data_IF_509485024404
#
_entry.id   IF_509485024404
#
_cell.length_a   1.000
_cell.length_b   1.000
_cell.length_c   1.000
_cell.angle_alpha   90.00
_cell.angle_beta   90.00
_cell.angle_gamma   90.00
#
_symmetry.space_group_name_H-M   'P 1'
#
loop_
_entity.id
_entity.type
_entity.pdbx_description
1 polymer ?
#
# COMPACT_ATOMS: atom_id res chain seq x y z
N UNK A 1 14.20 9.82 -0.84
CA UNK A 1 12.97 10.10 -1.80
C UNK A 1 11.63 9.16 -1.51
N UNK A 2 11.53 8.10 -1.35
CA UNK A 2 10.91 7.02 -1.02
C UNK A 2 10.09 7.76 0.43
N UNK A 3 10.07 8.59 1.32
CA UNK A 3 9.81 9.16 2.48
C UNK A 3 9.12 10.81 2.05
N UNK A 4 9.66 11.26 1.28
CA UNK A 4 8.91 12.34 0.63
C UNK A 4 8.25 12.19 -0.55
N UNK A 5 7.76 11.16 -1.08
CA UNK A 5 6.51 10.86 -2.01
C UNK A 5 5.74 10.07 -1.26
N UNK A 6 6.27 9.38 0.02
CA UNK A 6 5.11 9.09 0.77
C UNK A 6 3.78 10.35 1.41
N UNK A 7 5.19 10.93 1.85
CA UNK A 7 4.50 12.18 2.71
C UNK A 7 3.07 12.70 2.01
N UNK A 8 3.92 12.91 0.70
CA UNK A 8 3.14 13.58 -0.58
C UNK A 8 1.95 12.93 -0.71
N UNK A 9 1.91 11.85 -1.03
CA UNK A 9 1.38 10.78 -0.87
C UNK A 9 0.06 10.50 0.17
N UNK A 10 0.00 11.03 1.15
CA UNK A 10 -0.81 11.13 2.52
C UNK A 10 -1.21 12.52 2.19
N UNK A 11 -0.89 13.52 1.92
CA UNK A 11 -1.27 14.69 1.83
C UNK A 11 -2.02 14.59 1.03
N UNK A 12 -1.89 14.38 -0.30
CA UNK A 12 -2.65 14.15 -1.28
C UNK A 12 -4.18 13.15 -1.46
N UNK A 13 -3.76 11.96 -0.25
CA UNK A 13 -4.72 11.15 -0.30
C UNK A 13 -6.20 11.94 0.70
N UNK A 14 -5.32 12.42 1.75
CA UNK A 14 -6.06 13.37 2.69
C UNK A 14 -7.07 13.97 2.37
N UNK A 15 -6.48 14.82 1.23
CA UNK A 15 -7.43 15.74 0.61
C UNK A 15 -8.72 15.07 0.07
N UNK A 16 -8.40 14.18 -0.66
CA UNK A 16 -9.06 13.44 -1.70
C UNK A 16 -9.88 12.83 -1.04
N UNK A 17 -9.85 12.09 0.38
CA UNK A 17 -10.84 11.78 1.14
C UNK A 17 -11.49 12.29 1.55
N UNK A 18 -11.77 13.59 1.53
CA UNK A 18 -12.41 15.24 1.73
C UNK A 18 -13.83 15.15 1.10
N UNK A 19 -12.91 15.09 -0.56
CA UNK A 19 -13.71 15.35 -1.46
C UNK A 19 -14.42 13.91 -2.16
N UNK A 20 -13.63 12.70 -2.11
CA UNK A 20 -14.36 11.88 -2.33
C UNK A 20 -16.03 10.98 -2.11
N UNK A 21 -16.77 10.83 -2.95
CA UNK A 21 -17.92 10.18 -2.55
C UNK A 21 -17.99 8.45 -2.15
N UNK A 22 -16.71 7.74 -2.99
CA UNK A 22 -16.84 6.41 -2.43
C UNK A 22 -15.63 6.13 -2.25
N UNK A 23 -15.39 5.58 -0.81
CA UNK A 23 -14.18 5.29 -0.34
C UNK A 23 -13.01 4.26 -0.82
N UNK A 24 -13.81 3.07 -1.46
CA UNK A 24 -13.21 1.58 -2.68
C UNK A 24 -12.59 2.25 -4.04
N UNK A 25 -13.44 3.42 -3.87
CA UNK A 25 -12.56 3.62 -5.53
C UNK A 25 -11.72 4.69 -5.06
N UNK A 26 -11.68 5.46 -3.99
CA UNK A 26 -10.80 6.52 -3.79
C UNK A 26 -9.13 5.13 -3.73
N UNK A 27 -9.46 4.02 -2.88
CA UNK A 27 -8.46 3.28 -2.66
C UNK A 27 -7.49 2.51 -3.54
N UNK A 28 -8.67 2.35 -4.59
CA UNK A 28 -8.25 1.67 -6.09
C UNK A 28 -7.63 2.83 -6.35
N UNK A 29 -7.45 3.88 -6.51
CA UNK A 29 -7.31 4.79 -7.42
C UNK A 29 -5.59 5.16 -7.22
N UNK A 30 -4.73 4.60 -5.92
CA UNK A 30 -3.74 4.43 -5.68
C UNK A 30 -3.25 3.18 -5.84
N UNK A 31 -3.83 2.11 -5.73
CA UNK A 31 -3.22 0.88 -5.81
C UNK A 31 -3.28 0.29 -7.13
N UNK A 32 -4.18 0.85 -8.04
CA UNK A 32 -4.20 -0.09 -9.40
C UNK A 32 -2.79 1.02 -10.43
N UNK A 33 -2.69 1.60 -9.97
CA UNK A 33 -1.24 2.07 -10.63
C UNK A 33 0.12 1.97 -9.89
N UNK A 34 -0.35 1.26 -8.47
CA UNK A 34 0.19 0.64 -7.75
C UNK A 34 1.23 -0.70 -8.43
N UNK A 35 0.29 -1.20 -9.25
CA UNK A 35 0.26 -2.72 -9.63
C UNK A 35 1.71 -2.66 -10.70
N UNK A 36 1.67 -1.63 -11.69
CA UNK A 36 2.11 -1.43 -12.85
C UNK A 36 3.58 -0.35 -12.14
N UNK A 37 3.39 0.34 -11.05
CA UNK A 37 4.90 1.35 -10.77
C UNK A 37 5.26 0.09 -9.88
N UNK A 38 4.84 -0.31 -8.97
CA UNK A 38 6.06 -1.35 -8.47
C UNK A 38 6.95 -2.08 -9.02
N UNK A 39 6.31 -2.87 -9.94
CA UNK A 39 7.11 -3.97 -11.06
C UNK A 39 8.19 -3.23 -11.65
N UNK A 40 7.90 -1.87 -12.32
CA UNK A 40 8.50 -1.06 -13.39
C UNK A 40 9.55 -0.46 -12.62
N UNK A 41 9.44 -0.13 -11.69
CA UNK A 41 10.39 0.96 -10.58
C UNK A 41 11.85 -0.09 -10.23
N UNK A 42 11.46 -0.95 -9.81
CA UNK A 42 12.40 -2.20 -9.04
C UNK A 42 12.60 -3.02 -9.94
N UNK A 43 11.87 -3.44 -11.10
CA UNK A 43 12.52 -4.47 -11.90
C UNK A 43 13.20 -3.32 -12.89
N UNK A 44 12.78 -2.63 -13.86
CA UNK A 44 13.14 -1.89 -15.16
C UNK A 44 13.82 -0.94 -14.83
N UNK A 45 13.48 0.17 -13.79
CA UNK A 45 14.26 1.50 -13.33
C UNK A 45 15.36 1.06 -13.06
N UNK A 46 15.29 0.05 -11.96
CA UNK A 46 16.89 -0.24 -11.69
C UNK A 46 17.68 -0.73 -12.56
N UNK A 47 17.28 -1.65 -13.37
CA UNK A 47 18.35 -2.41 -14.08
C UNK A 47 19.21 -1.06 -15.03
N UNK A 48 17.89 -0.32 -15.30
CA UNK A 48 18.37 0.62 -16.74
C UNK A 48 18.63 1.91 -16.94
N UNK A 49 17.98 2.67 -15.77
CA UNK A 49 17.85 3.96 -15.61
C UNK A 49 18.09 4.13 -14.06
N UNK A 50 19.33 4.11 -13.51
CA UNK A 50 19.61 4.29 -12.24
C UNK A 50 19.46 5.74 -11.40
N UNK A 51 19.33 7.06 -12.73
CA UNK A 51 19.28 8.13 -12.14
C UNK A 51 17.39 8.18 -11.79
N UNK A 52 16.50 7.67 -13.06
CA UNK A 52 15.14 7.68 -12.58
C UNK A 52 14.85 6.55 -11.45
N UNK A 53 15.32 5.96 -10.99
CA UNK A 53 15.25 4.97 -9.80
C UNK A 53 14.60 5.69 -8.99
N UNK A 54 15.30 6.62 -8.56
CA UNK A 54 15.30 7.51 -7.48
C UNK A 54 13.79 8.59 -7.55
N UNK A 55 13.60 8.60 -8.37
CA UNK A 55 11.96 9.10 -8.85
C UNK A 55 11.22 7.96 -8.63
N UNK A 56 10.98 6.73 -9.28
CA UNK A 56 10.15 5.91 -9.22
C UNK A 56 10.30 5.26 -8.06
N UNK A 57 10.99 5.07 -6.51
CA UNK A 57 11.01 5.14 -5.67
C UNK A 57 10.00 6.09 -4.91
N UNK A 58 9.83 7.06 -4.90
CA UNK A 58 9.49 8.69 -4.58
C UNK A 58 7.70 8.28 -4.95
N UNK A 59 7.62 7.62 -6.52
CA UNK A 59 6.28 7.14 -6.90
C UNK A 59 6.35 6.32 -6.19
N UNK A 60 6.59 5.34 -6.58
CA UNK A 60 6.03 4.13 -5.42
C UNK A 60 5.66 4.63 -3.66
N UNK A 61 6.44 4.97 -2.92
CA UNK A 61 6.07 5.73 -1.84
C UNK A 61 4.83 6.42 -1.67
N UNK A 62 4.50 7.39 -2.87
CA UNK A 62 3.52 8.17 -2.90
C UNK A 62 2.17 7.36 -2.97
N UNK A 63 2.09 6.14 -3.62
CA UNK A 63 1.31 5.48 -3.84
C UNK A 63 0.59 4.21 -2.60
N UNK A 64 2.02 3.72 -2.11
CA UNK A 64 1.54 2.96 -0.74
C UNK A 64 1.82 3.69 0.65
N UNK A 65 2.19 4.34 0.61
CA UNK A 65 2.32 5.37 2.24
C UNK A 65 0.71 6.06 2.05
N UNK A 66 0.18 6.95 0.83
CA UNK A 66 -0.86 7.11 1.23
C UNK A 66 -1.56 6.35 1.67
N UNK A 67 -2.01 4.92 1.22
CA UNK A 67 -2.93 4.04 2.17
C UNK A 67 -2.91 4.28 3.14
N UNK A 68 -2.37 4.42 4.14
CA UNK A 68 -2.35 4.60 5.72
C UNK A 68 -2.53 5.42 6.13
N UNK A 69 -2.97 6.95 5.47
CA UNK A 69 -4.55 8.03 5.50
C UNK A 69 -5.60 7.65 5.22
N UNK A 70 -5.69 6.64 4.18
CA UNK A 70 -6.79 6.39 3.87
C UNK A 70 -7.60 4.88 4.78
N UNK A 71 -6.57 4.28 5.74
CA UNK A 71 -7.05 3.58 6.60
C UNK A 71 -7.35 4.34 8.05
N UNK A 72 -6.34 4.85 8.20
CA UNK A 72 -6.77 5.53 9.56
C UNK A 72 -7.94 6.30 9.52
N UNK A 73 -8.28 6.60 8.52
CA UNK A 73 -9.87 7.20 8.58
C UNK A 73 -11.17 6.24 8.21
N UNK A 74 -10.92 5.24 7.40
CA UNK A 74 -11.47 4.02 7.10
C UNK A 74 -12.23 3.59 8.14
N UNK A 75 -11.07 2.74 9.11
CA UNK A 75 -10.86 1.96 10.36
C UNK A 75 -11.67 2.28 11.30
N UNK A 76 -12.05 3.33 11.82
CA UNK A 76 -13.10 3.99 12.67
C UNK A 76 -14.24 3.62 12.42
N UNK A 77 -14.59 3.91 10.93
CA UNK A 77 -15.91 4.49 10.65
C UNK A 77 -16.52 3.01 10.83
N UNK A 78 -15.54 2.08 10.52
CA UNK A 78 -16.16 -0.03 9.97
C UNK A 78 -16.34 -0.27 11.10
N UNK A 79 -15.74 0.04 12.34
CA UNK A 79 -15.89 -0.69 13.52
C UNK A 79 -16.81 0.25 14.58
N UNK A 80 -17.66 -0.62 15.24
CA UNK A 80 -18.63 -0.11 16.04
C UNK A 80 -17.91 0.77 17.27
N UNK A 81 -19.06 1.49 18.08
CA UNK A 81 -17.69 2.63 18.53
C UNK A 81 -16.94 2.10 19.66
N UNK A 82 -17.84 0.88 20.18
CA UNK A 82 -16.73 -0.19 21.86
C UNK A 82 -15.61 -0.94 21.03
N UNK A 83 -15.63 -1.14 20.08
CA UNK A 83 -14.57 -1.72 19.25
C UNK A 83 -13.24 -1.15 18.86
N UNK A 84 -13.53 0.23 18.35
CA UNK A 84 -12.86 1.16 17.45
C UNK A 84 -11.31 1.06 17.56
N UNK A 85 -11.13 1.47 18.82
CA UNK A 85 -9.97 1.41 19.13
C UNK A 85 -9.13 -0.40 19.50
N UNK A 86 -9.72 -1.50 19.94
CA UNK A 86 -9.32 -2.60 19.83
C UNK A 86 -9.27 -2.99 18.47
N UNK A 87 -10.40 -2.57 17.58
CA UNK A 87 -10.31 -3.53 16.18
C UNK A 87 -9.57 -2.73 14.84
N UNK A 88 -9.44 -1.45 15.36
CA UNK A 88 -8.78 -0.75 14.56
C UNK A 88 -7.04 -1.02 14.73
N UNK A 89 -6.70 -1.43 15.96
CA UNK A 89 -5.03 -1.21 16.18
C UNK A 89 -4.95 -2.97 15.54
N UNK A 90 -6.37 -4.05 15.93
CA UNK A 90 -5.88 -5.04 15.82
C UNK A 90 -5.71 -5.53 14.17
N UNK A 91 -6.39 -4.91 13.17
CA UNK A 91 -6.54 -4.70 11.79
C UNK A 91 -4.86 -4.20 11.34
N UNK A 92 -4.77 -3.09 11.81
CA UNK A 92 -3.52 -2.37 11.74
C UNK A 92 -2.32 -3.66 12.12
N UNK A 93 -2.28 -3.96 13.06
CA UNK A 93 -1.03 -4.59 13.75
C UNK A 93 -0.86 -5.90 13.08
N UNK A 94 -2.28 -6.86 12.69
CA UNK A 94 -2.20 -8.36 12.02
C UNK A 94 -2.02 -8.08 10.49
N UNK A 95 -2.67 -7.11 9.85
CA UNK A 95 -2.42 -6.72 8.67
C UNK A 95 -1.57 -6.14 8.19
N UNK A 96 -0.93 -5.24 8.30
CA UNK A 96 0.03 -4.17 8.50
C UNK A 96 1.36 -4.62 8.81
N UNK A 97 1.33 -5.16 10.26
CA UNK A 97 3.05 -5.81 10.58
C UNK A 97 3.35 -6.77 10.59
N UNK A 98 2.24 -8.06 11.12
CA UNK A 98 2.46 -8.99 10.37
C UNK A 98 2.76 -9.79 8.88
N UNK A 99 1.89 -9.43 8.27
CA UNK A 99 1.91 -9.46 6.72
C UNK A 99 2.99 -8.58 6.43
N UNK A 100 3.27 -7.15 6.18
CA UNK A 100 3.95 -6.57 6.20
C UNK A 100 5.62 -6.93 6.64
N UNK A 101 5.67 -7.21 7.88
CA UNK A 101 7.07 -7.86 8.03
C UNK A 101 7.44 -9.58 7.36
N UNK A 102 5.91 -9.93 6.98
CA UNK A 102 6.34 -11.32 6.43
C UNK A 102 6.43 -11.06 5.41
N UNK A 103 5.80 -10.39 4.48
CA UNK A 103 6.47 -9.86 3.17
C UNK A 103 7.95 -9.65 2.88
N UNK A 104 8.44 -9.00 3.96
CA UNK A 104 9.71 -8.21 3.71
C UNK A 104 10.45 -9.43 4.12
N UNK A 105 10.45 -10.46 4.68
CA UNK A 105 11.49 -11.83 4.94
C UNK A 105 11.21 -12.29 3.27
N UNK A 106 9.99 -13.20 3.15
CA UNK A 106 9.62 -13.55 1.71
C UNK A 106 10.48 -13.04 0.89
N UNK A 107 10.28 -11.85 0.61
CA UNK A 107 10.83 -11.04 -0.03
C UNK A 107 12.56 -10.91 -0.85
N UNK A 108 13.51 -10.82 0.33
CA UNK A 108 14.73 -11.15 0.75
C UNK A 108 14.88 -12.18 0.95
N UNK A 109 14.99 -13.23 1.66
CA UNK A 109 15.31 -14.52 2.16
C UNK A 109 14.47 -15.78 1.27
N UNK A 110 13.03 -15.54 0.54
CA UNK A 110 12.81 -16.87 0.21
C UNK A 110 12.80 -16.58 -1.07
N UNK A 111 12.69 -15.59 -1.93
CA UNK A 111 12.34 -15.23 -3.31
C UNK A 111 13.90 -14.55 -4.25
N UNK A 112 14.37 -13.45 -3.43
CA UNK A 112 15.64 -13.25 -3.94
C UNK A 112 16.67 -14.47 -4.24
N UNK A 113 17.21 -14.97 -3.00
CA UNK A 113 18.04 -16.21 -3.57
C UNK A 113 17.10 -16.82 -5.11
N UNK A 114 15.86 -17.25 -5.33
CA UNK A 114 15.69 -18.10 -6.54
C UNK A 114 15.99 -16.98 -8.00
N UNK A 115 16.82 -16.21 -7.57
CA UNK A 115 16.77 -15.21 -9.35
C UNK A 115 18.61 -15.58 -8.74
N UNK A 116 18.93 -15.22 -10.49
CA UNK A 116 20.34 -14.64 -10.81
C UNK A 116 20.83 -13.64 -10.97
N UNK A 117 22.27 -13.30 -10.52
CA UNK A 117 22.82 -11.73 -10.71
C UNK A 117 23.02 -11.42 -9.15
N UNK A 118 23.65 -9.87 -9.20
CA UNK A 118 24.31 -9.78 -8.09
C UNK A 118 23.26 -9.49 -6.90
N UNK A 119 23.16 -9.63 -5.54
CA UNK A 119 22.41 -9.57 -4.35
C UNK A 119 21.42 -8.33 -4.30
N UNK A 120 22.18 -7.30 -5.19
CA UNK A 120 20.46 -6.14 -5.16
C UNK A 120 19.52 -6.30 -6.28
N UNK A 121 20.27 -6.70 -7.52
CA UNK A 121 19.67 -7.52 -8.56
C UNK A 121 18.33 -8.10 -8.39
N UNK A 122 19.16 -9.58 -7.46
CA UNK A 122 17.95 -10.95 -7.13
C UNK A 122 16.71 -9.96 -5.99
N UNK A 123 17.27 -9.03 -5.19
CA UNK A 123 16.09 -8.22 -4.30
C UNK A 123 15.57 -7.29 -4.61
N UNK A 124 16.15 -6.66 -5.81
CA UNK A 124 15.06 -5.60 -6.86
C UNK A 124 13.81 -6.48 -7.27
N UNK A 125 14.43 -7.63 -8.11
CA UNK A 125 13.35 -8.16 -8.58
C UNK A 125 12.37 -8.81 -7.83
N UNK A 126 12.77 -9.36 -6.82
CA UNK A 126 12.12 -10.11 -6.00
C UNK A 126 10.83 -8.87 -4.95
N UNK A 127 10.91 -7.38 -5.15
CA UNK A 127 10.46 -6.78 -4.54
C UNK A 127 9.75 -6.66 -5.48
N UNK A 128 9.67 -6.34 -6.92
CA UNK A 128 8.93 -6.33 -8.04
C UNK A 128 7.52 -7.40 -7.95
N UNK A 129 7.93 -8.25 -7.82
CA UNK A 129 7.08 -9.39 -7.74
C UNK A 129 6.25 -9.48 -6.33
N UNK A 130 7.10 -9.41 -5.21
CA UNK A 130 6.18 -8.81 -4.09
C UNK A 130 5.24 -7.67 -3.93
N UNK A 131 5.76 -6.75 -4.81
CA UNK A 131 4.96 -5.24 -4.55
C UNK A 131 3.98 -5.60 -5.69
N UNK A 132 4.03 -5.98 -6.70
CA UNK A 132 3.34 -6.02 -7.92
C UNK A 132 2.16 -6.79 -7.17
N UNK A 133 2.59 -7.80 -6.26
CA UNK A 133 1.58 -9.06 -6.42
C UNK A 133 0.42 -8.79 -5.25
N UNK A 134 1.31 -7.97 -3.79
CA UNK A 134 0.62 -7.39 -2.73
C UNK A 134 -0.64 -6.27 -3.59
N UNK A 135 -0.16 -5.69 -4.19
CA UNK A 135 -0.95 -4.32 -5.04
C UNK A 135 -2.10 -5.03 -5.69
N UNK A 136 -1.81 -6.15 -6.55
CA UNK A 136 -3.13 -6.78 -7.08
C UNK A 136 -4.03 -7.33 -6.07
N UNK A 137 -3.56 -8.09 -5.37
CA UNK A 137 -4.15 -8.59 -3.75
C UNK A 137 -4.66 -7.66 -3.31
N UNK A 138 -4.42 -6.41 -3.02
CA UNK A 138 -5.21 -5.46 -2.37
C UNK A 138 -6.21 -4.57 -3.55
N UNK A 139 -5.64 -4.61 -4.29
CA UNK A 139 -6.86 -4.52 -5.57
C UNK A 139 -7.45 -4.97 -5.54
N UNK A 140 -7.96 -6.66 -6.00
CA UNK A 140 -8.81 -7.37 -5.74
C UNK A 140 -9.79 -7.94 -4.25
N UNK A 141 -8.99 -7.46 -2.87
CA UNK A 141 -9.41 -7.70 -1.62
C UNK A 141 -10.65 -6.26 -1.55
N UNK A 142 -10.24 -5.35 -2.12
CA UNK A 142 -10.80 -3.40 -1.99
C UNK A 142 -12.48 -3.44 -2.22
N UNK A 143 -12.72 -4.65 -3.26
CA UNK A 143 -13.91 -4.70 -3.78
C UNK A 143 -14.79 -5.49 -2.52
N UNK A 144 -14.06 -6.34 -1.67
CA UNK A 144 -14.74 -6.67 -0.72
C UNK A 144 -14.86 -5.84 0.36
N UNK A 145 -14.25 -4.37 0.79
CA UNK A 145 -14.45 -3.69 2.09
C UNK A 145 -15.88 -2.79 1.94
N UNK A 146 -16.40 -2.75 2.87
CA UNK A 146 -17.90 -2.43 2.94
C UNK A 146 -17.53 -0.95 2.68
N UNK A 147 -19.25 0.08 1.99
CA UNK A 147 -18.22 1.14 2.51
C UNK A 147 -19.48 1.93 3.57
N UNK A 148 -18.90 2.42 4.47
CA UNK A 148 -19.37 3.15 5.55
C UNK A 148 -20.38 3.71 4.95
N UNK A 149 -21.52 3.67 6.02
CA UNK A 149 -22.82 4.22 5.64
C UNK A 149 -22.81 5.72 6.24
N UNK A 150 -23.37 6.82 4.95
CA UNK A 150 -23.09 8.23 5.51
C UNK A 150 -24.12 8.76 6.88
N UNK A 151 -23.79 8.85 7.42
CA UNK A 151 -24.66 9.19 9.14
C UNK A 151 -25.14 8.08 10.11
N UNK A 152 -24.62 6.52 9.70
CA UNK A 152 -25.03 5.47 10.26
C UNK A 152 -24.46 5.02 11.26
N UNK A 153 -23.46 5.86 12.57
CA UNK A 153 -23.45 5.20 13.59
C UNK A 153 -23.68 5.81 15.18
N UNK A 154 -24.41 6.62 14.86
CA UNK A 154 -24.80 7.59 16.30
C UNK A 154 -25.76 6.98 17.18
N UNK A 155 -26.72 5.97 16.33
CA UNK A 155 -27.53 5.51 17.19
C UNK A 155 -27.77 3.69 17.03
N UNK A 156 -26.64 3.55 17.96
CA UNK A 156 -26.67 2.05 18.45
C UNK A 156 -25.53 2.26 19.81
#
# INVERSE_FOLDING_TARGET
KQELGGLAGRIALALLVVAAVSRGKLLRLFQVPGVVVLPFTYYFLFRNNPDWFGWGVALAGFLTVAQFSYFGEYLPKVFPLHLRGTGGSFATNVGGRMLGTSAAYLTSNILAPLFTGTTFEQVATAAAITGGVAMALGVALSFLLPEPKAGGMESQ
#
